data_IF_892355126036
#
_entry.id   IF_892355126036
#
_cell.length_a   1.000
_cell.length_b   1.000
_cell.length_c   1.000
_cell.angle_alpha   90.00
_cell.angle_beta   90.00
_cell.angle_gamma   90.00
#
_symmetry.space_group_name_H-M   'P 1'
#
loop_
_entity.id
_entity.type
_entity.pdbx_description
1 polymer ?
#
# COMPACT_ATOMS: atom_id res chain seq x y z
N UNK A 1 -2.74 62.63 -13.12
CA UNK A 1 -2.69 61.72 -11.81
C UNK A 1 -0.74 61.16 -12.41
N UNK A 2 -0.28 61.16 -11.49
CA UNK A 2 1.51 60.88 -11.57
C UNK A 2 1.99 59.40 -11.47
N UNK A 3 2.21 58.89 -12.32
CA UNK A 3 2.25 57.01 -11.77
C UNK A 3 4.05 57.14 -11.80
N UNK A 4 4.00 56.98 -10.51
CA UNK A 4 5.46 56.78 -9.23
C UNK A 4 5.79 55.55 -9.73
N UNK A 5 6.86 55.11 -10.56
CA UNK A 5 7.13 53.62 -10.96
C UNK A 5 8.61 53.40 -9.51
N UNK A 6 8.57 53.24 -8.52
CA UNK A 6 9.80 52.95 -7.86
C UNK A 6 11.16 51.87 -8.42
N UNK A 7 11.91 52.38 -9.03
CA UNK A 7 13.30 51.77 -9.39
C UNK A 7 14.23 51.29 -8.28
N UNK A 8 14.29 50.39 -7.74
CA UNK A 8 16.12 50.19 -6.91
C UNK A 8 16.92 50.01 -7.63
N UNK A 9 17.69 50.97 -7.55
CA UNK A 9 19.08 51.07 -8.29
C UNK A 9 19.81 50.21 -7.38
N UNK A 10 19.76 49.88 -6.36
CA UNK A 10 20.88 49.01 -5.56
C UNK A 10 20.10 48.37 -3.95
N UNK A 11 20.04 47.00 -4.17
CA UNK A 11 20.04 46.36 -2.96
C UNK A 11 20.85 45.63 -1.80
N UNK A 12 22.05 45.91 -2.27
CA UNK A 12 22.96 45.38 -0.87
C UNK A 12 22.84 43.42 -0.91
N UNK A 13 22.21 43.45 -2.55
CA UNK A 13 22.45 41.49 -2.37
C UNK A 13 21.08 41.36 -1.82
N UNK A 14 20.00 42.20 -1.32
CA UNK A 14 18.98 41.45 -1.15
C UNK A 14 18.24 40.79 -1.89
N UNK A 15 18.10 41.78 -3.13
CA UNK A 15 17.56 40.81 -4.14
C UNK A 15 18.08 39.34 -4.84
N UNK A 16 19.47 39.21 -5.10
CA UNK A 16 20.43 37.89 -5.14
C UNK A 16 19.92 37.42 -4.29
N UNK A 17 19.94 37.26 -2.84
CA UNK A 17 19.44 36.34 -1.73
C UNK A 17 17.91 36.05 -1.73
N UNK A 18 17.01 36.86 -2.47
CA UNK A 18 15.67 36.15 -2.54
C UNK A 18 15.92 35.46 -3.78
N UNK A 19 16.33 35.38 -4.63
CA UNK A 19 16.50 34.66 -5.69
C UNK A 19 17.32 33.42 -5.64
N UNK A 20 18.25 33.50 -5.03
CA UNK A 20 18.81 31.92 -4.32
C UNK A 20 18.05 31.21 -3.15
N UNK A 21 17.30 31.95 -2.68
CA UNK A 21 16.07 31.62 -1.50
C UNK A 21 14.84 30.82 -2.42
N UNK A 22 14.87 31.51 -3.43
CA UNK A 22 13.54 31.10 -4.16
C UNK A 22 13.96 29.98 -5.20
N UNK A 23 15.24 29.72 -5.74
CA UNK A 23 15.66 28.50 -6.28
C UNK A 23 16.19 27.63 -5.52
N UNK A 24 16.62 27.78 -4.59
CA UNK A 24 16.59 26.72 -3.19
C UNK A 24 15.13 26.20 -2.93
N UNK A 25 14.05 26.77 -2.54
CA UNK A 25 12.79 26.43 -2.51
C UNK A 25 12.21 25.28 -4.05
N UNK A 26 12.46 25.70 -5.36
CA UNK A 26 11.97 25.39 -6.26
C UNK A 26 12.35 23.86 -6.33
N UNK A 27 14.01 23.80 -5.98
CA UNK A 27 14.53 22.37 -5.80
C UNK A 27 14.06 21.55 -4.97
N UNK A 28 14.05 22.25 -3.48
CA UNK A 28 13.15 21.71 -2.60
C UNK A 28 11.81 21.11 -3.17
N UNK A 29 11.17 21.88 -3.53
CA UNK A 29 9.82 21.13 -4.07
C UNK A 29 10.21 20.44 -5.03
N UNK A 30 10.94 20.27 -6.02
CA UNK A 30 11.36 18.85 -6.89
C UNK A 30 11.34 17.40 -6.23
N UNK A 31 12.41 17.76 -5.08
CA UNK A 31 12.67 16.63 -3.83
C UNK A 31 11.43 15.94 -3.46
N UNK A 32 10.12 16.90 -3.05
CA UNK A 32 9.35 16.84 -2.51
C UNK A 32 8.63 15.78 -3.27
N UNK A 33 8.52 16.35 -4.99
CA UNK A 33 7.54 15.16 -5.78
C UNK A 33 8.05 14.55 -6.19
N UNK A 34 9.50 13.91 -5.78
CA UNK A 34 10.35 12.62 -5.50
C UNK A 34 10.12 11.70 -4.55
N UNK A 35 10.00 12.42 -3.24
CA UNK A 35 9.28 11.80 -2.14
C UNK A 35 8.02 11.42 -2.33
N UNK A 36 7.27 12.03 -3.19
CA UNK A 36 5.53 11.91 -3.24
C UNK A 36 5.84 10.80 -4.22
N UNK A 37 6.20 10.69 -5.18
CA UNK A 37 6.35 9.24 -6.13
C UNK A 37 6.86 8.20 -5.61
N UNK A 38 7.48 8.33 -4.83
CA UNK A 38 8.07 6.46 -4.04
C UNK A 38 7.28 6.55 -3.23
N UNK A 39 6.37 6.97 -2.27
CA UNK A 39 5.89 7.11 -1.18
C UNK A 39 4.56 6.23 -2.04
N UNK A 40 3.79 6.81 -3.01
CA UNK A 40 2.61 6.19 -3.80
C UNK A 40 3.37 4.90 -4.70
N UNK A 41 4.84 4.66 -4.93
CA UNK A 41 4.85 3.59 -4.98
C UNK A 41 5.38 2.65 -4.34
N UNK A 42 5.49 3.03 -3.46
CA UNK A 42 4.86 1.73 -2.11
C UNK A 42 3.69 1.51 -1.96
N UNK A 43 3.15 2.38 -1.55
CA UNK A 43 1.63 2.36 -1.32
C UNK A 43 1.08 0.82 -2.63
N UNK A 44 1.39 1.58 -3.89
CA UNK A 44 0.77 0.48 -4.80
C UNK A 44 1.07 -0.72 -4.86
N UNK A 45 2.57 -1.13 -4.66
CA UNK A 45 3.22 -2.23 -4.18
C UNK A 45 2.61 -3.22 -2.91
N UNK A 46 2.56 -2.40 -2.05
CA UNK A 46 1.66 -3.03 -0.93
C UNK A 46 0.18 -3.48 -0.97
N UNK A 47 -0.43 -2.32 -1.98
CA UNK A 47 -2.09 -2.63 -2.35
C UNK A 47 -1.90 -3.47 -3.19
N UNK A 48 -1.16 -3.97 -4.08
CA UNK A 48 -1.17 -5.11 -4.99
C UNK A 48 -0.77 -5.97 -4.37
N UNK A 49 0.52 -6.41 -3.21
CA UNK A 49 0.45 -7.67 -2.56
C UNK A 49 -0.51 -8.10 -1.51
N UNK A 50 -1.58 -6.91 -1.17
CA UNK A 50 -2.57 -7.19 -0.27
C UNK A 50 -4.09 -8.44 -1.05
N UNK A 51 -4.18 -7.50 -2.67
CA UNK A 51 -4.81 -7.93 -3.32
C UNK A 51 -4.44 -9.66 -3.96
N UNK A 52 -3.14 -9.75 -3.77
CA UNK A 52 -2.73 -11.19 -4.18
C UNK A 52 -2.85 -12.09 -2.70
N UNK A 53 -2.42 -11.74 -1.72
CA UNK A 53 -2.55 -12.54 -0.52
C UNK A 53 -4.14 -12.92 0.20
N UNK A 54 -5.04 -11.35 -0.55
CA UNK A 54 -6.62 -12.05 -0.31
C UNK A 54 -7.10 -12.91 -1.04
N UNK A 55 -6.75 -12.71 -2.29
CA UNK A 55 -7.15 -13.73 -3.27
C UNK A 55 -6.71 -15.42 -3.41
N UNK A 56 -5.54 -15.43 -2.87
CA UNK A 56 -4.91 -16.99 -2.10
C UNK A 56 -5.66 -17.22 -0.66
N UNK A 57 -5.68 -16.40 0.18
CA UNK A 57 -7.21 -16.41 1.10
C UNK A 57 -8.68 -17.12 0.85
N UNK A 58 -9.11 -16.54 -0.72
CA UNK A 58 -9.77 -16.93 -0.21
C UNK A 58 -10.03 -18.32 -1.00
N UNK A 59 -9.15 -18.54 -2.06
CA UNK A 59 -8.49 -19.92 -2.58
C UNK A 59 -8.25 -21.04 -1.76
N UNK A 60 -7.82 -20.52 -0.29
CA UNK A 60 -7.49 -21.83 0.76
C UNK A 60 -8.83 -21.90 1.60
N UNK A 61 -9.48 -20.81 1.73
CA UNK A 61 -10.62 -20.74 2.53
C UNK A 61 -12.16 -21.67 1.73
N UNK A 62 -11.89 -21.54 0.24
CA UNK A 62 -12.89 -22.18 -0.34
C UNK A 62 -12.75 -23.37 -0.67
N UNK A 63 -11.19 -24.11 -1.03
CA UNK A 63 -11.03 -25.28 -0.35
C UNK A 63 -11.08 -26.29 0.96
N UNK A 64 -11.54 -25.40 1.81
CA UNK A 64 -11.47 -25.60 3.42
C UNK A 64 -12.90 -25.70 3.16
N UNK A 65 -14.00 -25.00 2.95
CA UNK A 65 -15.34 -25.43 2.52
C UNK A 65 -15.45 -26.64 1.67
N UNK A 66 -14.98 -26.92 0.97
CA UNK A 66 -15.07 -28.42 -0.17
C UNK A 66 -14.59 -29.43 0.39
N UNK A 67 -13.62 -29.17 1.52
CA UNK A 67 -13.41 -30.47 2.22
C UNK A 67 -14.61 -30.40 3.20
N UNK A 68 -15.63 -29.52 4.05
CA UNK A 68 -16.40 -29.57 5.30
C UNK A 68 -17.65 -30.86 4.37
N UNK A 69 -17.86 -29.95 3.36
CA UNK A 69 -18.98 -30.10 2.19
C UNK A 69 -19.07 -32.05 1.94
N UNK A 70 -17.67 -32.59 1.80
CA UNK A 70 -17.70 -33.77 1.79
C UNK A 70 -17.38 -34.81 3.17
N UNK A 71 -17.30 -34.14 4.01
CA UNK A 71 -17.31 -34.20 5.61
C UNK A 71 -18.41 -34.67 5.78
N UNK A 72 -19.33 -33.44 6.20
CA UNK A 72 -20.80 -33.47 6.17
C UNK A 72 -21.37 -34.58 5.82
N UNK A 73 -21.01 -34.95 3.91
CA UNK A 73 -21.89 -36.09 3.40
C UNK A 73 -21.80 -37.32 4.01
N UNK A 74 -19.89 -37.56 4.18
CA UNK A 74 -19.75 -39.05 4.58
C UNK A 74 -20.63 -39.21 6.27
N UNK A 75 -20.29 -38.16 6.83
CA UNK A 75 -21.23 -37.87 8.20
C UNK A 75 -22.39 -38.74 8.46
N UNK A 76 -23.52 -37.86 7.62
CA UNK A 76 -24.81 -37.97 6.68
C UNK A 76 -24.97 -39.35 6.30
N UNK A 77 -24.05 -39.71 5.63
CA UNK A 77 -24.12 -41.27 5.20
C UNK A 77 -23.97 -42.34 5.75
N UNK A 78 -23.21 -42.04 6.88
CA UNK A 78 -22.56 -42.85 8.72
C UNK A 78 -24.34 -43.05 9.35
N UNK A 79 -24.68 -41.91 9.07
CA UNK A 79 -26.24 -41.51 10.53
C UNK A 79 -27.21 -42.74 9.63
N UNK A 80 -27.35 -42.64 7.95
CA UNK A 80 -27.91 -43.08 7.51
C UNK A 80 -28.31 -44.78 7.98
N UNK A 81 -26.95 -45.51 8.40
CA UNK A 81 -27.01 -46.43 8.64
C UNK A 81 -26.61 -47.00 10.02
N UNK A 82 -26.61 -46.15 10.81
CA UNK A 82 -26.41 -46.04 12.33
C UNK A 82 -25.65 -45.86 13.26
N UNK A 83 -24.22 -45.72 12.36
CA UNK A 83 -22.99 -45.31 12.83
C UNK A 83 -22.72 -44.52 13.36
N UNK A 84 -23.34 -43.34 13.36
CA UNK A 84 -23.27 -42.27 13.95
C UNK A 84 -24.29 -41.33 14.43
N UNK A 85 -24.61 -40.87 16.02
CA UNK A 85 -25.67 -40.58 16.47
C UNK A 85 -25.50 -38.99 15.72
N UNK A 86 -26.87 -38.42 15.94
CA UNK A 86 -27.45 -37.36 15.06
C UNK A 86 -27.07 -35.72 15.15
N UNK A 87 -26.31 -36.43 16.81
CA UNK A 87 -25.61 -35.12 16.98
C UNK A 87 -24.52 -34.81 16.29
N UNK A 88 -23.71 -35.73 15.70
CA UNK A 88 -22.39 -35.52 14.89
C UNK A 88 -22.67 -34.72 13.81
N UNK A 89 -23.77 -35.17 12.74
CA UNK A 89 -24.34 -34.44 11.98
C UNK A 89 -24.71 -32.94 12.00
N UNK A 90 -24.83 -32.55 13.15
CA UNK A 90 -25.50 -30.99 13.58
C UNK A 90 -24.05 -30.42 13.84
N UNK A 91 -23.10 -31.19 14.51
CA UNK A 91 -21.85 -30.49 14.62
C UNK A 91 -21.22 -30.08 13.55
N UNK A 92 -20.97 -30.86 12.57
CA UNK A 92 -20.08 -30.82 10.81
C UNK A 92 -20.83 -29.58 10.29
N UNK A 93 -22.52 -29.91 10.60
CA UNK A 93 -23.58 -28.54 10.04
C UNK A 93 -22.64 -27.16 10.50
N UNK A 94 -22.68 -27.16 11.59
CA UNK A 94 -22.02 -25.72 12.39
C UNK A 94 -20.80 -25.26 12.08
N UNK A 95 -19.69 -26.65 11.93
CA UNK A 95 -18.53 -25.98 11.29
C UNK A 95 -18.56 -25.96 9.87
N UNK A 96 -19.30 -26.40 9.36
CA UNK A 96 -19.42 -26.05 7.67
C UNK A 96 -19.70 -24.67 7.88
N UNK A 97 -21.10 -23.59 8.24
CA UNK A 97 -21.98 -22.99 8.50
C UNK A 97 -20.44 -21.80 8.94
N UNK A 98 -19.76 -22.22 9.95
CA UNK A 98 -18.75 -20.99 10.17
C UNK A 98 -17.75 -21.02 8.78
N UNK A 99 -17.44 -22.49 8.20
CA UNK A 99 -15.99 -22.05 7.04
C UNK A 99 -16.67 -21.07 6.10
N UNK A 100 -17.96 -21.35 5.89
CA UNK A 100 -19.15 -20.24 4.59
C UNK A 100 -18.63 -18.99 5.25
N UNK A 101 -18.99 -18.64 6.66
CA UNK A 101 -19.08 -17.19 6.88
C UNK A 101 -17.61 -17.01 6.33
N UNK A 102 -16.18 -17.41 7.16
CA UNK A 102 -14.67 -17.00 6.66
C UNK A 102 -14.83 -17.17 5.44
N UNK A 103 -15.30 -17.34 4.09
CA UNK A 103 -15.27 -17.66 2.92
C UNK A 103 -15.70 -16.47 2.65
N UNK A 104 -17.26 -16.22 3.46
CA UNK A 104 -17.59 -14.66 2.62
C UNK A 104 -17.00 -13.19 3.25
N UNK A 105 -16.55 -13.52 4.11
CA UNK A 105 -15.19 -12.38 4.68
C UNK A 105 -13.95 -12.45 3.94
N UNK A 106 -13.46 -13.36 3.89
CA UNK A 106 -12.33 -13.72 3.27
C UNK A 106 -12.77 -12.90 1.01
N UNK A 107 -14.32 -13.19 1.04
CA UNK A 107 -14.16 -12.41 -0.35
C UNK A 107 -14.04 -11.06 -0.13
N UNK A 108 -15.01 -10.36 1.16
CA UNK A 108 -15.36 -9.41 1.34
C UNK A 108 -13.90 -8.25 1.03
N UNK A 109 -12.94 -9.42 2.24
CA UNK A 109 -11.26 -8.24 2.02
C UNK A 109 -10.58 -8.45 0.74
N UNK A 110 -10.85 -9.49 -0.01
CA UNK A 110 -10.44 -9.39 -1.59
C UNK A 110 -10.94 -7.95 -2.00
N UNK A 111 -12.53 -8.15 -2.16
CA UNK A 111 -13.23 -6.48 -2.98
C UNK A 111 -12.45 -5.38 -2.39
N UNK A 112 -12.29 -5.19 -0.97
CA UNK A 112 -11.73 -3.87 -0.22
C UNK A 112 -10.40 -3.94 -0.32
N UNK A 113 -9.27 -5.06 -0.88
CA UNK A 113 -8.21 -4.51 -1.47
C UNK A 113 -8.06 -4.24 -3.10
N UNK A 114 -8.95 -4.59 -3.83
CA UNK A 114 -9.06 -4.56 -5.03
C UNK A 114 -9.71 -2.95 -5.40
N UNK A 115 -10.87 -2.65 -4.52
CA UNK A 115 -11.23 -1.56 -4.40
C UNK A 115 -9.93 -0.33 -4.12
N UNK A 116 -8.88 -0.22 -3.28
CA UNK A 116 -7.94 0.05 -2.49
C UNK A 116 -6.69 0.00 -3.26
N UNK A 117 -6.68 -0.65 -4.46
CA UNK A 117 -5.47 -0.55 -5.51
C UNK A 117 -6.56 0.00 -6.70
N UNK A 118 -7.66 0.14 -7.43
CA UNK A 118 -8.03 0.53 -8.10
C UNK A 118 -8.10 2.69 -7.45
N UNK A 119 -8.65 2.59 -6.73
CA UNK A 119 -8.09 3.80 -5.93
C UNK A 119 -6.54 4.57 -6.00
N UNK A 120 -5.78 3.88 -5.46
CA UNK A 120 -4.33 4.49 -5.83
C UNK A 120 -3.55 4.51 -7.78
N UNK A 121 -4.04 3.26 -8.49
CA UNK A 121 -4.12 3.31 -9.75
C UNK A 121 -4.29 4.62 -10.54
N UNK A 122 -5.85 4.70 -9.67
CA UNK A 122 -6.65 5.42 -10.61
C UNK A 122 -7.83 5.01 -11.58
N UNK A 123 -7.72 3.66 -11.83
CA UNK A 123 -8.34 2.53 -12.62
C UNK A 123 -9.67 2.85 -12.35
N UNK A 124 -10.65 2.47 -13.57
CA UNK A 124 -11.88 2.52 -13.29
C UNK A 124 -12.69 1.59 -12.12
N UNK A 125 -14.14 1.88 -11.00
CA UNK A 125 -14.39 1.11 -10.21
C UNK A 125 -14.25 -0.14 -10.83
N UNK A 126 -15.21 -0.29 -12.25
CA UNK A 126 -15.70 -1.31 -12.94
C UNK A 126 -14.60 -2.05 -13.40
N UNK A 127 -13.17 -1.75 -13.68
CA UNK A 127 -12.57 -1.91 -14.36
C UNK A 127 -12.16 -3.61 -13.73
N UNK A 128 -11.98 -4.67 -14.90
CA UNK A 128 -11.05 -5.98 -14.43
C UNK A 128 -9.42 -5.81 -14.12
N UNK A 129 -8.89 -5.61 -12.95
CA UNK A 129 -7.55 -6.03 -13.03
C UNK A 129 -6.85 -7.50 -12.30
N UNK A 130 -6.57 -7.95 -13.78
CA UNK A 130 -5.96 -8.95 -14.14
C UNK A 130 -4.51 -8.95 -13.22
N UNK A 131 -4.29 -9.53 -12.04
CA UNK A 131 -2.97 -9.57 -11.38
C UNK A 131 -2.23 -11.16 -11.68
N UNK A 132 -0.96 -10.71 -12.88
CA UNK A 132 -0.43 -12.03 -13.43
C UNK A 132 0.82 -11.83 -11.42
N UNK A 133 0.61 -12.61 -10.46
CA UNK A 133 1.40 -12.82 -9.57
C UNK A 133 1.35 -14.44 -8.93
N UNK A 134 2.45 -14.65 -8.75
CA UNK A 134 2.51 -15.56 -7.81
C UNK A 134 2.81 -15.75 -6.60
N UNK A 135 2.13 -15.42 -5.09
CA UNK A 135 3.37 -15.70 -3.65
C UNK A 135 4.34 -16.79 -3.65
N UNK A 136 5.49 -16.16 -4.12
CA UNK A 136 6.67 -17.45 -3.95
C UNK A 136 7.27 -16.37 -2.75
N UNK A 137 8.29 -17.15 -2.24
CA UNK A 137 8.73 -16.20 -0.52
C UNK A 137 10.16 -15.46 -1.51
N UNK A 138 10.20 -14.46 -0.59
CA UNK A 138 10.75 -13.20 -1.14
C UNK A 138 12.12 -13.97 -0.96
N UNK A 139 13.21 -13.26 -1.69
CA UNK A 139 14.34 -13.50 -2.07
C UNK A 139 15.09 -13.11 -0.32
N UNK A 140 15.90 -13.52 0.47
CA UNK A 140 16.49 -12.79 1.27
C UNK A 140 17.66 -11.83 0.88
N UNK A 141 16.63 -10.86 1.44
CA UNK A 141 17.92 -9.43 1.28
C UNK A 141 18.99 -9.25 2.27
N UNK A 142 19.92 -9.78 1.58
CA UNK A 142 21.59 -9.61 1.73
C UNK A 142 21.87 -8.33 2.60
N UNK A 143 20.92 -7.49 2.55
CA UNK A 143 21.48 -6.05 3.41
C UNK A 143 21.00 -5.89 4.87
N UNK A 144 22.33 -6.00 5.67
CA UNK A 144 21.76 -5.19 6.82
C UNK A 144 21.33 -4.52 6.95
N UNK A 145 20.44 -4.52 8.41
CA UNK A 145 20.13 -3.13 8.84
C UNK A 145 20.67 -1.58 8.63
N UNK A 146 21.80 -1.74 8.99
CA UNK A 146 22.71 -0.42 9.15
C UNK A 146 22.94 -0.21 7.76
N UNK A 147 23.08 -1.05 6.97
CA UNK A 147 23.71 -0.63 5.37
C UNK A 147 22.30 0.36 4.29
N UNK A 148 21.07 -0.25 4.86
CA UNK A 148 19.88 0.16 4.54
C UNK A 148 19.68 1.29 5.19
N UNK A 149 19.89 1.36 6.50
CA UNK A 149 20.05 3.26 7.19
C UNK A 149 20.92 4.07 6.17
N UNK A 150 22.09 3.24 6.49
CA UNK A 150 23.12 4.09 5.59
C UNK A 150 22.85 4.78 4.09
N UNK A 151 22.22 3.69 3.33
CA UNK A 151 21.83 4.53 2.13
C UNK A 151 20.70 5.15 1.97
N UNK A 152 19.56 4.70 2.86
CA UNK A 152 18.83 5.60 3.16
C UNK A 152 18.63 7.29 3.66
N UNK A 153 19.61 7.10 4.29
CA UNK A 153 20.28 8.64 4.73
C UNK A 153 20.91 9.15 3.66
N UNK A 154 21.34 8.86 2.55
CA UNK A 154 22.18 9.72 1.23
C UNK A 154 20.92 10.29 0.25
N UNK A 155 19.83 9.07 0.25
CA UNK A 155 19.09 8.96 -1.19
C UNK A 155 17.90 9.12 -0.90
N UNK A 156 17.39 9.40 0.50
CA UNK A 156 16.14 10.21 0.93
C UNK A 156 15.84 11.31 -0.07
N UNK A 157 14.76 11.60 -0.78
CA UNK A 157 14.64 12.84 -1.27
C UNK A 157 13.69 14.01 -0.05
N UNK A 158 13.16 13.44 0.79
CA UNK A 158 12.55 14.38 1.65
C UNK A 158 13.68 15.09 2.76
N UNK A 159 14.51 14.75 3.12
CA UNK A 159 15.58 14.59 3.43
C UNK A 159 16.12 15.59 2.70
N UNK A 160 16.81 15.37 1.72
CA UNK A 160 17.42 16.32 0.73
C UNK A 160 16.69 17.47 0.67
N UNK A 161 14.92 17.62 0.37
CA UNK A 161 14.35 19.02 0.24
C UNK A 161 14.45 19.97 1.68
N UNK A 162 14.05 19.08 3.24
CA UNK A 162 14.96 20.06 3.88
C UNK A 162 15.91 20.78 3.97
N UNK A 163 16.92 19.79 4.20
CA UNK A 163 18.58 20.27 3.62
C UNK A 163 18.56 21.24 2.79
N UNK A 164 18.27 21.34 1.77
CA UNK A 164 18.08 22.48 0.79
C UNK A 164 16.91 23.90 1.38
N UNK A 165 15.86 23.76 1.86
CA UNK A 165 15.05 24.94 2.68
C UNK A 165 16.41 25.17 3.99
N UNK A 166 16.95 24.78 4.82
CA UNK A 166 17.55 25.20 5.88
C UNK A 166 18.92 26.13 5.07
N UNK A 167 19.32 25.57 3.72
CA UNK A 167 20.15 26.46 2.94
C UNK A 167 19.47 27.59 2.70
N UNK A 168 18.41 27.24 2.07
CA UNK A 168 18.15 28.60 1.26
C UNK A 168 17.49 29.69 2.01
N UNK A 169 17.23 28.91 3.93
CA UNK A 169 16.60 30.13 4.65
C UNK A 169 17.84 30.52 5.50
N UNK A 170 19.15 30.03 5.00
CA UNK A 170 20.62 30.62 6.09
C UNK A 170 20.67 31.64 4.99
N UNK A 171 20.29 31.99 3.51
CA UNK A 171 20.41 32.94 2.60
C UNK A 171 20.03 33.77 2.80
N UNK A 172 18.96 34.36 3.41
CA UNK A 172 17.48 35.51 3.75
C UNK A 172 18.17 35.78 4.76
N UNK A 173 19.27 35.65 5.49
CA UNK A 173 19.75 36.13 7.15
C UNK A 173 20.59 37.28 7.01
N UNK A 174 21.83 37.04 5.52
CA UNK A 174 22.55 37.57 5.44
C UNK A 174 22.33 38.88 4.79
#
# INVERSE_FOLDING_TARGET
ASMYLPWPIYTFGRTDAIERAAKAEMTASGLDLAAARNDLKLEITRAFWAVVTATESVRVVDESLQRMDASLEDVRNRLKVGLVPPNDVLSVEAQRSRQRMLLIQARNNREQALTDLRRLTGAAPDSVLELDAVLDAPAAGTAGVEGLVTEARKTRPDRQAIETRVAGAGERRE
#
